data_IF_020112770681
#
_entry.id   IF_020112770681
#
_cell.length_a   1.000
_cell.length_b   1.000
_cell.length_c   1.000
_cell.angle_alpha   90.00
_cell.angle_beta   90.00
_cell.angle_gamma   90.00
#
_symmetry.space_group_name_H-M   'P 1'
#
loop_
_entity.id
_entity.type
_entity.pdbx_description
1 polymer ?
#
# COMPACT_ATOMS: atom_id res chain seq x y z
N UNK A 1 -2.79 -17.26 -13.72
CA UNK A 1 -3.92 -16.11 -13.14
C UNK A 1 -2.46 -15.62 -11.55
N UNK A 2 -2.37 -14.91 -11.22
CA UNK A 2 -2.12 -14.39 -9.97
C UNK A 2 -3.33 -13.52 -9.12
N UNK A 3 -3.38 -14.40 -7.94
CA UNK A 3 -4.71 -13.08 -6.88
C UNK A 3 -4.02 -12.73 -6.03
N UNK A 4 -3.75 -11.69 -5.50
CA UNK A 4 -3.72 -11.22 -3.88
C UNK A 4 -4.67 -11.52 -3.04
N UNK A 5 -4.48 -12.47 -2.19
CA UNK A 5 -5.52 -12.12 -0.91
C UNK A 5 -5.19 -11.68 0.25
N UNK A 6 -6.16 -10.59 0.76
CA UNK A 6 -5.73 -9.91 1.83
C UNK A 6 -6.94 -9.78 2.49
N UNK A 7 -6.12 -9.70 4.08
CA UNK A 7 -6.88 -9.95 5.59
C UNK A 7 -6.43 -8.64 6.31
N UNK A 8 -7.32 -8.44 6.78
CA UNK A 8 -7.32 -7.19 8.20
C UNK A 8 -7.93 -7.44 9.61
N UNK A 9 -7.31 -7.20 10.61
CA UNK A 9 -8.35 -6.84 11.43
C UNK A 9 -8.87 -5.87 11.99
N UNK A 10 -8.85 -4.51 10.73
CA UNK A 10 -9.39 -3.52 11.61
C UNK A 10 -10.41 -3.02 10.34
N UNK A 11 -10.89 -3.61 9.12
CA UNK A 11 -11.62 -3.28 8.29
C UNK A 11 -10.52 -2.59 6.80
N UNK A 12 -9.60 -2.85 6.80
CA UNK A 12 -8.26 -2.02 5.90
C UNK A 12 -8.60 -2.76 4.46
N UNK A 13 -8.61 -4.44 5.10
CA UNK A 13 -8.58 -5.45 3.59
C UNK A 13 -9.38 -4.83 1.77
N UNK A 14 -10.80 -4.50 2.25
CA UNK A 14 -11.60 -3.84 1.23
C UNK A 14 -10.83 -2.73 0.56
N UNK A 15 -10.46 -1.69 1.31
CA UNK A 15 -9.82 -0.27 1.14
C UNK A 15 -8.65 -0.34 -0.12
N UNK A 16 -7.87 -1.20 0.48
CA UNK A 16 -6.71 -2.06 -0.03
C UNK A 16 -7.03 -2.76 -1.56
N UNK A 17 -7.98 -3.66 -1.62
CA UNK A 17 -8.44 -4.47 -2.08
C UNK A 17 -8.60 -3.19 -4.02
N UNK A 18 -9.57 -2.50 -3.37
CA UNK A 18 -10.28 -1.60 -4.36
C UNK A 18 -8.90 -0.83 -5.06
N UNK A 19 -7.95 -0.28 -4.22
CA UNK A 19 -6.90 0.41 -4.95
C UNK A 19 -6.04 -0.84 -6.14
N UNK A 20 -6.38 -2.50 -5.71
CA UNK A 20 -5.75 -2.96 -6.64
C UNK A 20 -7.48 -3.42 -7.71
N UNK A 21 -8.07 -2.67 -7.97
CA UNK A 21 -9.60 -3.16 -8.66
C UNK A 21 -9.86 -4.52 -8.33
N UNK A 22 -10.13 -4.99 -7.46
CA UNK A 22 -10.21 -5.75 -6.51
C UNK A 22 -11.48 -5.56 -5.39
N UNK A 23 -12.19 -6.45 -4.81
CA UNK A 23 -13.08 -6.51 -3.99
C UNK A 23 -13.11 -7.21 -2.78
N UNK A 24 -14.36 -7.59 -1.65
CA UNK A 24 -14.75 -8.26 -1.07
C UNK A 24 -15.36 -7.67 0.27
N UNK A 25 -14.72 -7.98 1.11
CA UNK A 25 -15.46 -7.68 2.49
C UNK A 25 -14.28 -7.18 3.40
N UNK A 26 -14.34 -5.61 4.70
CA UNK A 26 -13.46 -5.10 5.19
C UNK A 26 -12.58 -6.34 5.72
N UNK A 27 -12.98 -7.28 6.10
CA UNK A 27 -11.72 -7.79 6.52
C UNK A 27 -11.11 -8.71 6.06
N UNK A 28 -11.84 -9.12 4.70
CA UNK A 28 -11.28 -10.43 3.78
C UNK A 28 -11.57 -10.04 2.33
N UNK A 29 -10.70 -9.60 1.50
CA UNK A 29 -10.62 -8.97 0.59
C UNK A 29 -9.68 -9.56 -0.53
N UNK A 30 -9.74 -9.65 -1.84
CA UNK A 30 -8.60 -10.30 -2.97
C UNK A 30 -9.14 -9.78 -4.24
N UNK A 31 -7.77 -9.41 -5.04
CA UNK A 31 -7.68 -8.67 -6.38
C UNK A 31 -7.11 -9.65 -7.32
N UNK A 32 -7.35 -9.56 -8.61
CA UNK A 32 -6.73 -10.33 -9.34
C UNK A 32 -5.51 -9.48 -10.21
N UNK A 33 -4.34 -9.67 -9.73
CA UNK A 33 -3.51 -8.77 -10.92
C UNK A 33 -3.35 -8.43 -11.80
N UNK A 34 -2.37 -7.64 -12.93
CA UNK A 34 -2.76 -7.70 -14.33
C UNK A 34 -2.00 -8.50 -14.63
N UNK A 35 -2.21 -8.47 -16.05
CA UNK A 35 -2.02 -10.32 -16.85
C UNK A 35 -0.28 -9.86 -17.26
N UNK A 36 0.38 -8.91 -16.73
CA UNK A 36 2.14 -8.61 -17.19
C UNK A 36 2.65 -8.90 -16.01
N UNK A 37 1.82 -9.27 -14.89
CA UNK A 37 2.39 -9.87 -13.74
C UNK A 37 2.71 -11.73 -13.78
N UNK A 38 3.70 -11.75 -13.99
CA UNK A 38 3.98 -13.36 -14.56
C UNK A 38 4.99 -14.02 -13.37
N UNK A 39 5.82 -13.48 -12.44
CA UNK A 39 6.31 -14.13 -11.11
C UNK A 39 5.86 -13.31 -9.87
N UNK A 40 6.27 -14.18 -9.01
CA UNK A 40 5.71 -13.70 -7.45
C UNK A 40 6.69 -12.46 -6.80
N UNK A 41 8.03 -12.20 -7.44
CA UNK A 41 8.63 -11.19 -7.52
C UNK A 41 7.91 -10.04 -8.27
N UNK A 42 7.92 -9.83 -9.19
CA UNK A 42 7.02 -8.66 -10.54
C UNK A 42 5.71 -8.50 -9.30
N UNK A 43 4.98 -9.77 -8.51
CA UNK A 43 3.60 -9.35 -7.67
C UNK A 43 4.40 -8.58 -6.54
N UNK A 44 5.45 -8.96 -5.99
CA UNK A 44 6.13 -8.23 -5.02
C UNK A 44 6.24 -6.81 -5.26
N UNK A 45 6.56 -6.29 -6.04
CA UNK A 45 6.91 -5.12 -6.69
C UNK A 45 5.80 -4.52 -7.09
N UNK A 46 5.02 -4.86 -8.13
CA UNK A 46 3.84 -4.27 -8.30
C UNK A 46 2.80 -3.73 -6.92
N UNK A 47 2.70 -4.54 -5.66
CA UNK A 47 2.48 -4.64 -5.04
C UNK A 47 3.08 -3.64 -3.88
N UNK A 48 4.28 -3.36 -3.86
CA UNK A 48 4.53 -2.26 -3.05
C UNK A 48 4.87 -0.79 -3.55
N UNK A 49 4.35 -0.79 -5.11
CA UNK A 49 4.10 0.36 -6.13
C UNK A 49 2.93 0.84 -5.16
N UNK A 50 1.77 0.00 -5.88
CA UNK A 50 0.06 0.21 -5.56
C UNK A 50 0.24 0.58 -4.44
N UNK A 51 0.69 -0.45 -2.95
CA UNK A 51 0.01 0.37 -1.32
C UNK A 51 1.12 1.00 -0.83
N UNK A 52 2.43 1.56 -1.23
CA UNK A 52 2.82 2.49 -0.80
C UNK A 52 3.36 3.43 -2.13
N UNK A 53 2.37 4.20 -2.31
CA UNK A 53 2.54 5.37 -3.24
C UNK A 53 3.78 6.19 -2.23
N UNK A 54 4.69 6.52 -2.89
CA UNK A 54 5.90 7.53 -2.01
C UNK A 54 5.03 8.61 -1.41
N UNK A 55 4.41 8.84 -0.16
CA UNK A 55 3.76 9.89 0.55
C UNK A 55 4.93 11.25 0.18
N UNK A 56 5.20 12.11 -1.02
CA UNK A 56 5.35 12.97 -1.09
C UNK A 56 5.60 13.85 0.33
N UNK A 57 6.22 13.35 1.41
CA UNK A 57 6.23 13.89 2.63
C UNK A 57 7.48 14.21 3.00
N UNK A 58 8.62 14.42 2.89
CA UNK A 58 8.75 15.30 3.25
C UNK A 58 10.25 14.45 4.55
N UNK A 59 11.15 14.05 4.10
CA UNK A 59 12.36 13.64 5.08
C UNK A 59 12.82 14.86 5.51
N UNK A 60 12.34 15.91 6.44
CA UNK A 60 12.31 16.82 6.63
C UNK A 60 11.06 17.12 7.91
N UNK A 61 10.74 16.19 9.03
CA UNK A 61 10.36 16.18 9.70
C UNK A 61 10.83 17.73 10.55
N UNK A 62 10.46 18.59 11.33
CA UNK A 62 11.12 19.36 12.20
C UNK A 62 12.47 19.08 12.74
N UNK A 63 13.44 18.91 12.45
CA UNK A 63 14.73 18.37 13.13
C UNK A 63 14.54 19.18 14.39
N UNK A 64 14.88 19.18 15.34
CA UNK A 64 14.86 20.03 16.77
C UNK A 64 16.12 20.85 16.97
N UNK A 65 16.90 21.65 15.91
CA UNK A 65 17.66 22.31 15.35
C UNK A 65 17.09 23.72 14.89
N UNK A 66 15.48 23.17 14.54
CA UNK A 66 14.55 24.51 14.26
C UNK A 66 13.78 24.97 15.51
N UNK A 67 13.85 24.19 16.28
CA UNK A 67 12.92 24.86 17.50
C UNK A 67 13.77 25.69 18.65
N UNK A 68 15.09 25.82 18.49
CA UNK A 68 16.46 26.52 19.01
C UNK A 68 15.86 27.87 18.41
N UNK A 69 15.94 28.14 17.32
CA UNK A 69 15.96 29.30 16.62
C UNK A 69 15.50 30.18 17.15
N UNK A 70 14.74 30.01 18.17
CA UNK A 70 12.75 31.10 18.05
C UNK A 70 12.87 31.00 19.50
N UNK A 71 14.41 31.15 20.30
CA UNK A 71 14.39 31.50 21.52
C UNK A 71 15.43 32.88 21.54
#
# INVERSE_FOLDING_TARGET
>A
VMVASLRSRNGEALAVAERLKGGGHPNAAGAVLPKSVKSVSQALDYLREMLNPRASSTEGGPTLEGLVAHF
#
